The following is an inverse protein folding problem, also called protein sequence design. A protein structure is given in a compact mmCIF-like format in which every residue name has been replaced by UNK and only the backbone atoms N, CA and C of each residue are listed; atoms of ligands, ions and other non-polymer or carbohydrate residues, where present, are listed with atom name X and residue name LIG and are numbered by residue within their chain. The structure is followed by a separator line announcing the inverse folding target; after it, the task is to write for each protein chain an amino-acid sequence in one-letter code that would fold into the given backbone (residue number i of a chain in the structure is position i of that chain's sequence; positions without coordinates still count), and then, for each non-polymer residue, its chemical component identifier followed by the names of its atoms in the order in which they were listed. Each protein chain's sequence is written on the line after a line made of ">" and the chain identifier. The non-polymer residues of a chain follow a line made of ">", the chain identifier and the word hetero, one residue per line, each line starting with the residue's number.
data_IF_315665637599
#
_entry.id   IF_315665637599
#
_cell.length_a   1.000
_cell.length_b   1.000
_cell.length_c   1.000
_cell.angle_alpha   90.00
_cell.angle_beta   90.00
_cell.angle_gamma   90.00
#
_symmetry.space_group_name_H-M   'P 1'
#
loop_
_entity.id
_entity.type
_entity.pdbx_description
1 polymer ?
#
# COMPACT_ATOMS: atom_id res chain seq x y z
N UNK A 1 30.11 -8.34 19.39
CA UNK A 1 30.20 -9.23 17.93
C UNK A 1 29.03 -9.78 17.53
N UNK A 2 28.92 -9.24 15.91
CA UNK A 2 27.68 -9.82 15.55
C UNK A 2 27.17 -11.45 15.24
N UNK A 3 26.57 -11.76 16.06
CA UNK A 3 26.61 -13.58 15.57
C UNK A 3 26.58 -14.20 14.71
N UNK A 4 27.47 -15.03 14.30
CA UNK A 4 27.94 -15.86 13.24
C UNK A 4 26.76 -16.76 12.34
N UNK A 5 26.96 -16.47 11.06
CA UNK A 5 25.76 -17.13 10.30
C UNK A 5 25.29 -18.97 10.73
N UNK A 6 26.49 -19.56 11.48
CA UNK A 6 26.24 -20.53 11.62
C UNK A 6 25.43 -20.93 13.20
N UNK A 7 25.66 -19.99 14.00
CA UNK A 7 25.03 -19.76 15.35
C UNK A 7 23.40 -19.04 15.10
N UNK A 8 23.32 -18.47 13.87
CA UNK A 8 22.02 -18.20 13.49
C UNK A 8 21.23 -18.90 12.83
N UNK A 9 21.52 -20.67 12.07
CA UNK A 9 20.75 -20.99 11.82
C UNK A 9 20.97 -22.78 12.36
N UNK A 10 21.78 -22.88 13.09
CA UNK A 10 22.02 -24.29 13.96
C UNK A 10 21.29 -24.76 15.50
N UNK A 11 20.30 -23.69 15.49
CA UNK A 11 18.97 -23.77 16.69
C UNK A 11 19.91 -24.64 17.86
N UNK A 12 20.01 -23.89 18.81
CA UNK A 12 20.63 -24.20 20.33
C UNK A 12 19.33 -25.22 21.25
N UNK A 13 19.02 -26.82 20.27
CA UNK A 13 18.34 -27.39 21.16
C UNK A 13 19.40 -28.51 21.70
N UNK A 14 19.24 -27.84 23.20
CA UNK A 14 20.12 -28.68 23.96
C UNK A 14 19.91 -27.91 25.41
N UNK A 15 19.03 -28.41 25.85
CA UNK A 15 18.51 -28.74 27.49
C UNK A 15 19.54 -29.40 28.20
N UNK A 16 20.52 -29.45 28.85
CA UNK A 16 21.80 -29.93 29.44
C UNK A 16 22.54 -28.73 29.80
N UNK A 17 22.44 -28.91 31.53
CA UNK A 17 23.85 -28.70 32.59
C UNK A 17 23.98 -27.04 32.79
N UNK A 18 24.04 -26.61 33.99
CA UNK A 18 24.67 -25.13 33.88
C UNK A 18 25.98 -24.98 34.24
N UNK A 19 26.93 -25.84 34.10
CA UNK A 19 28.12 -25.76 34.89
C UNK A 19 29.11 -26.22 33.17
N UNK A 20 28.99 -26.32 32.05
CA UNK A 20 29.32 -26.86 31.18
C UNK A 20 29.57 -25.91 29.89
N UNK A 21 30.67 -25.44 29.87
CA UNK A 21 31.40 -24.67 28.19
C UNK A 21 30.68 -25.46 27.50
N UNK A 22 30.10 -24.48 26.61
CA UNK A 22 29.36 -24.97 25.33
C UNK A 22 30.73 -25.67 24.10
N UNK A 23 30.69 -26.81 24.07
CA UNK A 23 31.88 -27.46 22.83
C UNK A 23 30.81 -27.16 21.99
N UNK A 24 31.30 -25.96 20.79
CA UNK A 24 30.93 -25.52 19.85
C UNK A 24 31.71 -27.28 18.98
N UNK A 25 31.02 -27.76 18.50
CA UNK A 25 31.57 -28.73 17.65
C UNK A 25 31.61 -28.14 16.11
N UNK A 26 33.39 -28.47 15.95
CA UNK A 26 33.22 -26.88 14.85
C UNK A 26 33.03 -27.97 13.33
N UNK A 27 32.76 -28.48 13.32
CA UNK A 27 32.48 -29.86 12.25
C UNK A 27 30.86 -30.35 11.77
N UNK A 28 29.74 -29.54 12.76
CA UNK A 28 28.22 -29.18 12.60
C UNK A 28 27.99 -28.66 11.05
N UNK A 29 28.25 -29.41 10.24
CA UNK A 29 27.76 -29.27 8.57
C UNK A 29 26.22 -29.11 8.59
N UNK A 30 25.85 -27.72 8.08
CA UNK A 30 24.37 -27.45 7.73
C UNK A 30 23.58 -28.94 7.19
N UNK A 31 22.48 -29.46 7.82
CA UNK A 31 22.11 -29.82 7.07
C UNK A 31 21.73 -30.00 5.53
N UNK A 32 22.24 -30.18 4.98
CA UNK A 32 21.46 -30.02 2.89
C UNK A 32 20.58 -31.18 2.77
N UNK A 33 19.63 -30.37 2.15
CA UNK A 33 18.54 -31.03 1.15
C UNK A 33 18.25 -30.79 -0.63
N UNK A 34 18.00 -32.16 -1.47
CA UNK A 34 17.87 -31.57 -2.78
C UNK A 34 16.90 -30.74 -2.99
N UNK A 35 16.11 -30.82 -2.18
CA UNK A 35 14.98 -29.86 -3.31
C UNK A 35 14.33 -29.37 -1.80
N UNK A 36 14.27 -27.95 -1.63
CA UNK A 36 13.86 -26.71 -0.68
C UNK A 36 12.62 -26.02 -1.05
N UNK A 37 11.75 -25.68 -0.28
CA UNK A 37 10.78 -25.16 -0.67
C UNK A 37 10.66 -24.09 0.57
N UNK A 38 10.00 -22.78 0.41
CA UNK A 38 10.30 -21.71 0.97
C UNK A 38 9.21 -21.03 1.05
N UNK A 39 7.94 -20.63 1.80
CA UNK A 39 6.62 -19.85 1.46
C UNK A 39 7.18 -18.56 1.66
N UNK A 40 6.64 -17.43 1.15
CA UNK A 40 6.27 -15.74 2.22
C UNK A 40 5.15 -15.29 1.04
N UNK A 41 5.20 -13.90 1.26
CA UNK A 41 4.46 -12.47 0.68
C UNK A 41 5.22 -12.34 -0.49
N UNK A 42 6.91 -12.27 -0.03
CA UNK A 42 7.32 -11.65 -0.30
C UNK A 42 7.33 -10.30 -1.37
N UNK A 43 6.76 -9.43 -0.62
CA UNK A 43 6.76 -7.95 -1.45
C UNK A 43 7.74 -7.24 -1.82
N UNK A 44 8.44 -6.39 -1.14
CA UNK A 44 9.86 -5.97 -0.73
C UNK A 44 10.64 -6.76 -0.08
N UNK A 45 12.13 -6.89 -0.88
CA UNK A 45 12.91 -7.41 -0.47
C UNK A 45 13.77 -6.94 0.99
N UNK A 46 13.66 -7.36 1.69
CA UNK A 46 14.43 -6.23 3.11
C UNK A 46 15.03 -7.58 4.19
N UNK A 47 15.83 -6.93 4.93
CA UNK A 47 17.24 -7.70 5.38
C UNK A 47 16.65 -9.61 5.92
N UNK A 48 15.19 -9.48 6.75
CA UNK A 48 14.74 -10.87 7.54
C UNK A 48 14.45 -11.16 6.28
N UNK A 49 14.01 -11.10 5.06
CA UNK A 49 13.32 -11.83 3.74
C UNK A 49 15.34 -12.37 3.44
N UNK A 50 16.14 -11.67 2.69
CA UNK A 50 17.45 -11.93 2.49
C UNK A 50 18.07 -13.11 3.26
N UNK A 51 17.86 -12.67 4.37
CA UNK A 51 18.54 -13.79 5.74
C UNK A 51 17.63 -15.50 5.45
N UNK A 52 16.55 -15.04 5.45
CA UNK A 52 15.56 -16.24 5.15
C UNK A 52 15.82 -16.96 3.90
N UNK A 53 16.12 -16.37 3.02
CA UNK A 53 16.14 -16.77 1.33
C UNK A 53 17.99 -17.64 1.20
N UNK A 54 18.49 -16.68 1.93
CA UNK A 54 19.76 -16.95 1.92
C UNK A 54 20.30 -18.29 2.40
N UNK A 55 19.62 -18.64 3.67
CA UNK A 55 19.21 -19.76 4.21
C UNK A 55 18.71 -20.57 3.56
N UNK A 56 17.38 -20.73 3.19
CA UNK A 56 17.35 -21.66 2.08
C UNK A 56 18.09 -22.27 0.69
N UNK A 57 19.17 -21.01 0.31
CA UNK A 57 19.90 -21.44 -0.87
C UNK A 57 21.21 -21.83 -0.43
N UNK A 58 21.21 -21.82 1.12
CA UNK A 58 22.44 -22.40 1.39
C UNK A 58 22.42 -24.44 2.28
N UNK A 59 20.67 -24.40 2.43
CA UNK A 59 20.40 -25.82 2.47
C UNK A 59 20.28 -26.75 1.63
N UNK A 60 19.38 -26.01 0.39
CA UNK A 60 19.30 -26.51 -0.94
C UNK A 60 20.80 -26.67 -2.06
N UNK A 61 20.74 -27.94 -2.49
CA UNK A 61 21.69 -28.46 -3.17
C UNK A 61 21.20 -28.29 -5.14
N UNK A 62 20.49 -28.88 -4.86
CA UNK A 62 19.66 -29.16 -6.44
C UNK A 62 18.94 -27.75 -6.98
N UNK A 63 17.24 -27.62 -6.33
CA UNK A 63 16.70 -26.70 -6.66
C UNK A 63 15.77 -26.04 -5.10
N UNK A 64 15.39 -24.88 -5.51
CA UNK A 64 14.81 -24.05 -4.28
C UNK A 64 13.43 -23.69 -5.16
N UNK A 65 12.65 -23.85 -4.58
CA UNK A 65 11.53 -24.06 -4.89
C UNK A 65 10.20 -22.49 -3.80
N UNK A 66 10.60 -21.23 -4.22
CA UNK A 66 9.69 -20.01 -3.92
C UNK A 66 8.37 -19.65 -4.19
N UNK A 67 7.73 -19.71 -3.17
CA UNK A 67 6.40 -19.16 -3.43
C UNK A 67 5.85 -18.14 -3.13
N UNK A 68 5.64 -17.32 -3.78
CA UNK A 68 5.12 -15.38 -3.94
C UNK A 68 3.59 -15.50 -3.98
N UNK A 69 3.27 -15.20 -2.71
CA UNK A 69 1.77 -14.64 -2.55
C UNK A 69 1.39 -13.84 -3.33
N UNK A 70 -0.04 -14.06 -4.14
CA UNK A 70 -0.62 -13.51 -5.35
C UNK A 70 -1.88 -13.68 -4.70
N UNK A 71 -3.04 -12.90 -5.67
CA UNK A 71 -4.47 -13.56 -5.65
C UNK A 71 -4.96 -12.81 -4.14
N UNK A 72 -5.55 -14.19 -3.60
CA UNK A 72 -6.68 -13.73 -2.31
C UNK A 72 -5.85 -14.13 -0.98
N UNK A 73 -4.45 -13.99 -1.38
CA UNK A 73 -3.20 -13.91 -0.37
C UNK A 73 -3.15 -12.44 0.28
N UNK A 74 -3.62 -11.50 -0.99
CA UNK A 74 -3.00 -10.27 -0.73
C UNK A 74 -4.35 -9.11 -0.10
N UNK A 75 -5.53 -10.32 -0.48
CA UNK A 75 -6.54 -9.05 -0.18
C UNK A 75 -7.02 -8.53 1.75
N UNK A 76 -6.50 -9.44 2.45
CA UNK A 76 -6.19 -8.58 4.36
C UNK A 76 -4.86 -8.64 4.62
N UNK A 77 -3.97 -8.49 3.79
CA UNK A 77 -2.68 -7.49 3.79
C UNK A 77 -3.10 -5.88 4.20
N UNK A 78 -2.54 -5.52 5.47
CA UNK A 78 -2.17 -4.07 5.29
C UNK A 78 -1.68 -3.41 4.12
N UNK A 79 -2.82 -2.43 3.36
CA UNK A 79 -1.97 -1.48 2.41
C UNK A 79 -1.80 -2.53 1.27
N UNK A 80 -2.84 -3.37 0.68
CA UNK A 80 -2.53 -4.38 0.06
C UNK A 80 -2.51 -3.41 -1.64
N UNK A 81 -3.15 -2.20 -1.60
CA UNK A 81 -2.57 -1.21 -3.20
C UNK A 81 -1.49 -0.85 -2.97
N UNK A 82 -0.81 -0.72 -2.07
CA UNK A 82 0.79 -0.53 -2.62
C UNK A 82 1.64 -2.13 -2.27
N UNK A 83 1.04 -3.06 -2.67
CA UNK A 83 2.16 -4.70 -2.60
C UNK A 83 2.43 -4.10 -3.95
N UNK A 84 3.59 -4.44 -4.16
CA UNK A 84 4.21 -4.38 -6.25
C UNK A 84 3.69 -5.47 -7.07
N UNK A 85 3.51 -5.47 -8.44
CA UNK A 85 2.89 -6.80 -9.29
C UNK A 85 3.66 -8.06 -8.81
N UNK A 86 2.82 -9.11 -8.99
CA UNK A 86 3.02 -10.27 -8.72
C UNK A 86 4.77 -10.53 -9.69
N UNK A 87 4.61 -10.14 -10.99
CA UNK A 87 5.49 -10.26 -12.00
C UNK A 87 7.07 -9.74 -11.43
N UNK A 88 6.87 -8.20 -11.19
CA UNK A 88 8.20 -7.49 -10.11
C UNK A 88 9.15 -8.31 -9.15
N UNK A 89 7.76 -8.69 -8.71
CA UNK A 89 8.34 -9.02 -7.01
C UNK A 89 8.95 -10.55 -7.54
N UNK A 90 8.63 -11.39 -8.59
CA UNK A 90 9.15 -12.73 -8.58
C UNK A 90 10.60 -12.34 -9.38
N UNK A 91 10.43 -11.30 -10.45
CA UNK A 91 12.10 -11.10 -10.67
C UNK A 91 12.89 -10.28 -10.10
N UNK A 92 12.54 -9.54 -8.92
CA UNK A 92 13.38 -9.06 -7.87
C UNK A 92 13.88 -10.38 -7.31
N UNK A 93 13.49 -11.01 -6.72
CA UNK A 93 13.65 -12.52 -6.00
C UNK A 93 14.05 -13.19 -6.83
N UNK A 94 14.10 -13.71 -7.86
CA UNK A 94 14.57 -14.09 -9.08
C UNK A 94 16.17 -13.76 -9.56
N UNK A 95 16.39 -12.30 -9.40
CA UNK A 95 17.66 -11.64 -9.38
C UNK A 95 18.49 -11.83 -8.00
N UNK A 96 17.67 -11.71 -6.69
CA UNK A 96 18.79 -11.99 -5.31
C UNK A 96 18.75 -13.18 -5.53
N UNK A 97 18.19 -14.29 -5.82
CA UNK A 97 18.47 -15.57 -5.99
C UNK A 97 19.96 -16.41 -6.56
N UNK A 98 19.45 -15.80 -7.80
CA UNK A 98 20.55 -15.82 -8.80
C UNK A 98 21.75 -15.35 -8.69
N UNK A 99 21.79 -14.04 -8.03
CA UNK A 99 23.47 -13.52 -7.42
C UNK A 99 23.83 -14.55 -6.19
N UNK A 100 22.80 -14.57 -5.31
CA UNK A 100 23.60 -15.53 -4.09
C UNK A 100 23.75 -17.15 -4.00
N UNK A 101 23.12 -18.02 -5.27
CA UNK A 101 23.49 -19.08 -5.51
C UNK A 101 23.35 -19.83 -6.91
N UNK A 102 23.77 -19.18 -7.88
CA UNK A 102 23.71 -18.89 -9.18
C UNK A 102 23.58 -20.85 -9.99
N UNK A 103 24.35 -21.51 -9.20
CA UNK A 103 23.98 -22.78 -9.44
C UNK A 103 22.96 -23.34 -8.86
N UNK A 104 21.70 -23.07 -8.49
CA UNK A 104 20.86 -24.06 -7.90
C UNK A 104 19.73 -23.19 -9.06
N UNK A 105 18.54 -24.18 -8.95
CA UNK A 105 17.68 -23.98 -9.84
C UNK A 105 16.36 -23.70 -8.95
N UNK A 106 15.68 -22.23 -9.80
CA UNK A 106 15.05 -21.72 -9.26
C UNK A 106 13.73 -22.19 -9.67
N UNK A 107 12.54 -22.42 -8.57
CA UNK A 107 11.00 -22.58 -8.96
C UNK A 107 10.59 -21.30 -8.02
N UNK A 108 9.56 -20.32 -9.41
CA UNK A 108 9.29 -18.69 -8.58
C UNK A 108 8.13 -18.82 -8.73
N UNK A 109 7.06 -19.19 -8.07
CA UNK A 109 5.81 -19.81 -8.11
C UNK A 109 4.63 -18.76 -7.47
N UNK A 110 3.43 -18.18 -8.61
CA UNK A 110 2.46 -17.10 -7.66
C UNK A 110 1.95 -18.45 -6.27
N UNK A 111 1.13 -18.40 -5.70
CA UNK A 111 0.72 -18.60 -4.39
C UNK A 111 -1.01 -17.82 -4.33
N UNK A 112 -1.59 -18.36 -4.65
CA UNK A 112 -3.52 -18.30 -4.39
C UNK A 112 -3.43 -18.80 -3.27
N UNK A 113 -3.22 -19.61 -2.59
CA UNK A 113 -3.67 -20.05 -1.51
C UNK A 113 -2.24 -20.61 -0.79
N UNK A 114 -1.92 -20.89 0.67
CA UNK A 114 -1.33 -21.09 1.75
C UNK A 114 -0.20 -21.80 1.24
N UNK A 115 -0.94 -23.02 0.80
CA UNK A 115 -0.08 -24.16 0.40
C UNK A 115 0.27 -23.92 -0.79
N UNK A 116 -0.13 -23.90 -1.52
CA UNK A 116 0.84 -23.70 -2.80
C UNK A 116 1.35 -25.26 -3.29
N UNK A 117 2.19 -25.74 -4.51
CA UNK A 117 2.93 -26.61 -4.73
C UNK A 117 3.75 -27.34 -3.31
N UNK A 118 3.24 -26.96 -1.98
CA UNK A 118 4.46 -27.38 -1.08
C UNK A 118 3.35 -28.75 -0.52
N UNK A 119 1.92 -28.92 -0.80
CA UNK A 119 1.25 -30.22 -1.14
C UNK A 119 1.33 -30.79 -1.82
N UNK A 120 1.38 -30.52 -2.90
CA UNK A 120 1.79 -31.58 -4.55
C UNK A 120 2.93 -32.01 -4.74
N UNK A 121 3.95 -31.41 -4.59
CA UNK A 121 5.52 -31.44 -5.41
C UNK A 121 5.95 -32.72 -4.04
N UNK A 122 6.45 -34.10 -4.37
CA UNK A 122 6.65 -35.27 -4.09
C UNK A 122 7.99 -35.14 -3.47
N UNK A 123 9.22 -34.35 -4.59
CA UNK A 123 10.65 -34.44 -4.65
C UNK A 123 10.73 -33.07 -3.57
N UNK A 124 9.88 -32.52 -2.89
CA UNK A 124 10.09 -31.31 -1.45
C UNK A 124 10.49 -32.31 -0.61
N UNK A 125 11.78 -31.86 0.27
CA UNK A 125 12.02 -32.60 1.44
C UNK A 125 11.87 -31.68 2.74
N UNK A 126 12.24 -30.12 2.68
CA UNK A 126 12.57 -29.17 3.42
C UNK A 126 11.53 -28.34 3.01
N UNK A 127 10.90 -27.83 4.09
CA UNK A 127 10.49 -26.52 3.94
C UNK A 127 11.23 -25.22 5.35
N UNK A 128 11.62 -24.56 4.61
CA UNK A 128 12.47 -23.67 5.48
C UNK A 128 11.20 -22.41 5.86
N UNK A 129 10.86 -21.91 7.24
CA UNK A 129 10.13 -21.23 7.68
C UNK A 129 10.83 -20.39 8.76
N UNK A 130 10.40 -18.87 8.94
CA UNK A 130 10.62 -17.91 9.96
C UNK A 130 9.32 -18.31 11.22
N UNK A 131 9.94 -17.71 12.46
CA UNK A 131 9.43 -18.56 13.84
C UNK A 131 7.89 -17.78 13.97
N UNK A 132 7.72 -16.48 12.88
CA UNK A 132 6.08 -16.70 12.56
C UNK A 132 5.39 -17.23 11.53
N UNK A 133 6.03 -18.10 11.13
CA UNK A 133 5.07 -18.55 9.57
C UNK A 133 5.27 -20.18 10.14
N UNK A 134 6.05 -20.72 11.37
CA UNK A 134 6.27 -22.15 11.85
C UNK A 134 4.96 -22.88 12.13
N UNK A 135 3.79 -22.53 12.32
CA UNK A 135 2.37 -22.63 12.49
C UNK A 135 1.79 -22.73 10.78
N UNK A 136 2.46 -22.02 9.75
CA UNK A 136 2.49 -22.50 8.42
C UNK A 136 2.65 -23.70 8.04
N UNK A 137 3.84 -23.86 8.43
CA UNK A 137 4.72 -25.23 8.06
C UNK A 137 3.89 -26.64 8.72
N UNK A 138 3.42 -26.37 9.78
CA UNK A 138 3.23 -27.34 10.44
C UNK A 138 1.63 -27.52 9.74
N UNK A 139 0.95 -26.96 9.27
CA UNK A 139 -0.20 -26.71 8.05
C UNK A 139 0.20 -27.68 7.23
N UNK A 140 1.30 -27.30 6.59
CA UNK A 140 1.42 -27.67 4.75
C UNK A 140 1.59 -29.60 5.64
N UNK A 141 2.39 -29.60 6.11
CA UNK A 141 2.88 -30.91 6.98
C UNK A 141 1.51 -32.06 7.06
N UNK A 142 0.68 -31.31 7.80
CA UNK A 142 -0.73 -31.69 8.02
C UNK A 142 -1.12 -32.18 6.70
N UNK A 143 -1.62 -31.56 5.81
CA UNK A 143 -1.96 -31.32 4.44
C UNK A 143 -1.26 -32.43 3.39
N UNK A 144 -0.04 -32.59 3.90
CA UNK A 144 0.82 -33.41 2.83
C UNK A 144 0.62 -35.05 3.04
N UNK A 145 0.58 -34.87 4.52
CA UNK A 145 0.10 -36.29 5.21
C UNK A 145 -1.73 -36.95 4.66
N UNK A 146 -2.75 -35.85 4.26
CA UNK A 146 -3.97 -36.01 4.05
C UNK A 146 -3.88 -36.29 2.49
N UNK A 147 -2.78 -35.97 2.15
CA UNK A 147 -2.75 -35.89 0.24
C UNK A 147 -1.67 -36.86 0.14
N UNK A 148 -1.10 -38.11 1.47
CA UNK A 148 -0.39 -39.55 1.02
C UNK A 148 1.18 -39.18 0.52
N UNK A 149 1.34 -37.50 0.82
CA UNK A 149 3.02 -37.30 1.03
C UNK A 149 3.75 -37.29 1.99
N UNK A 150 5.01 -37.72 2.32
CA UNK A 150 5.82 -37.73 3.08
C UNK A 150 6.62 -36.41 4.01
N UNK A 151 6.15 -35.72 5.37
CA UNK A 151 6.16 -34.52 5.81
C UNK A 151 7.40 -33.92 5.61
N UNK A 152 7.72 -33.03 5.17
CA UNK A 152 8.77 -32.08 4.84
C UNK A 152 9.80 -31.60 6.30
N UNK A 153 11.26 -31.67 6.54
CA UNK A 153 11.94 -31.25 7.42
C UNK A 153 11.46 -29.82 7.51
N UNK A 154 10.82 -29.37 8.52
CA UNK A 154 10.57 -28.00 9.12
C UNK A 154 12.16 -27.46 9.14
N UNK A 155 12.34 -26.29 8.96
CA UNK A 155 14.01 -25.42 9.07
C UNK A 155 13.49 -24.52 10.16
N UNK A 156 13.48 -23.79 10.74
CA UNK A 156 13.09 -22.37 11.41
C UNK A 156 14.37 -21.59 11.68
N UNK A 157 14.34 -20.75 10.99
CA UNK A 157 15.32 -19.56 11.21
C UNK A 157 14.80 -18.38 12.00
N UNK A 158 15.94 -17.82 13.16
CA UNK A 158 15.38 -16.85 13.89
C UNK A 158 16.08 -15.46 12.85
N UNK A 159 15.14 -14.56 12.69
CA UNK A 159 15.17 -13.23 12.13
C UNK A 159 15.83 -12.36 13.74
N UNK A 160 16.59 -11.26 13.09
CA UNK A 160 17.44 -10.22 13.61
C UNK A 160 16.30 -9.07 13.85
N UNK A 161 16.49 -8.21 14.68
CA UNK A 161 15.78 -7.17 15.27
C UNK A 161 16.12 -5.85 14.37
N UNK A 162 15.49 -4.59 13.85
CA UNK A 162 15.95 -3.77 13.41
C UNK A 162 16.41 -2.29 14.56
N UNK A 163 17.65 -2.04 14.41
CA UNK A 163 18.13 -1.10 15.39
C UNK A 163 17.54 0.65 15.17
N UNK A 164 17.31 1.14 13.96
CA UNK A 164 16.58 2.17 13.62
C UNK A 164 14.64 2.56 14.15
N UNK A 165 14.66 1.67 14.89
CA UNK A 165 13.25 2.33 15.51
C UNK A 165 12.76 3.36 15.67
N UNK A 166 11.69 3.66 14.93
CA UNK A 166 10.02 4.74 15.49
C UNK A 166 9.35 4.14 16.38
N UNK A 167 8.92 5.06 17.21
CA UNK A 167 8.25 4.26 19.21
C UNK A 167 6.48 3.23 18.36
N UNK A 168 6.36 3.77 16.77
CA UNK A 168 5.24 2.61 16.92
C UNK A 168 5.03 1.93 15.33
N UNK A 169 6.37 1.65 15.20
CA UNK A 169 6.59 0.02 14.25
C UNK A 169 6.91 -0.90 15.37
N UNK A 170 6.34 -2.32 14.72
CA UNK A 170 6.63 -3.26 15.32
C UNK A 170 8.37 -3.35 15.28
N UNK A 171 8.92 -4.17 16.12
CA UNK A 171 10.21 -4.53 16.62
C UNK A 171 11.53 -4.63 15.06
N UNK A 172 10.40 -5.42 13.91
CA UNK A 172 10.59 -5.98 13.18
C UNK A 172 10.68 -5.36 11.66
N UNK A 173 11.29 -5.39 10.70
CA UNK A 173 10.83 -5.04 9.45
C UNK A 173 10.06 -6.37 9.04
N UNK A 174 8.57 -5.93 9.00
CA UNK A 174 7.96 -6.38 7.92
C UNK A 174 7.55 -5.97 6.78
N UNK A 175 6.96 -6.47 5.74
CA UNK A 175 6.34 -6.12 4.46
C UNK A 175 5.12 -5.04 4.76
N UNK A 176 4.63 -5.21 5.77
CA UNK A 176 3.43 -4.29 6.03
C UNK A 176 4.37 -2.68 6.40
N UNK A 177 5.18 -2.80 7.61
CA UNK A 177 5.76 -1.97 7.90
C UNK A 177 6.84 -1.12 6.86
N UNK A 178 7.11 -1.45 5.67
CA UNK A 178 7.52 -1.35 4.55
C UNK A 178 6.40 -0.37 3.62
N UNK A 179 5.66 -0.64 3.46
CA UNK A 179 4.16 -0.09 2.80
C UNK A 179 3.80 0.87 4.17
N UNK A 180 4.18 0.67 5.04
CA UNK A 180 3.68 2.09 5.96
C UNK A 180 5.00 3.35 5.66
N UNK A 181 6.07 2.63 5.83
CA UNK A 181 7.10 3.85 5.48
C UNK A 181 6.84 4.77 4.10
N UNK A 182 6.04 4.06 3.75
CA UNK A 182 5.88 4.52 1.66
C UNK A 182 4.38 5.80 1.58
N UNK A 183 3.81 5.76 2.75
CA UNK A 183 2.64 6.31 3.01
C UNK A 183 3.57 8.46 3.07
N UNK A 184 2.80 8.91 2.25
CA UNK A 184 3.38 10.12 2.66
C UNK A 184 5.09 10.57 1.27
N UNK A 185 5.33 9.19 0.96
CA UNK A 185 6.38 9.36 -0.30
C UNK A 185 5.96 9.48 -1.08
N UNK A 186 7.34 10.01 -2.24
CA UNK A 186 6.52 10.27 -3.69
C UNK A 186 7.32 8.82 -4.27
N UNK A 187 5.45 7.89 -5.06
CA UNK A 187 5.57 6.56 -4.89
C UNK A 187 6.07 7.00 -6.84
N UNK A 188 5.83 7.66 -7.57
CA UNK A 188 5.92 8.13 -8.98
C UNK A 188 6.24 9.27 -9.51
N UNK A 189 7.12 9.57 -10.25
CA UNK A 189 7.77 11.19 -10.90
C UNK A 189 6.43 12.27 -10.75
N UNK A 190 6.34 13.03 -10.25
CA UNK A 190 5.12 14.35 -10.80
C UNK A 190 4.92 14.21 -12.21
N UNK A 191 3.92 14.68 -12.75
CA UNK A 191 3.05 15.25 -14.15
C UNK A 191 3.85 16.18 -14.76
N UNK A 192 5.06 15.70 -15.48
CA UNK A 192 5.43 16.96 -16.36
C UNK A 192 4.73 16.86 -17.76
N UNK A 193 3.78 18.24 -17.56
CA UNK A 193 2.75 19.11 -18.21
C UNK A 193 3.16 20.63 -18.15
N UNK A 194 3.62 20.72 -19.82
CA UNK A 194 4.38 21.92 -20.20
C UNK A 194 3.25 23.15 -19.99
N UNK A 195 1.88 22.47 -20.17
CA UNK A 195 0.95 23.81 -20.00
C UNK A 195 1.12 24.13 -18.30
N UNK A 196 1.07 23.06 -18.02
CA UNK A 196 1.22 24.03 -15.84
C UNK A 196 1.87 25.03 -15.91
N UNK A 197 1.72 25.88 -15.22
CA UNK A 197 2.59 27.05 -14.24
C UNK A 197 3.72 26.44 -13.59
N UNK A 198 4.97 27.19 -13.40
CA UNK A 198 5.73 26.66 -12.33
C UNK A 198 4.82 26.94 -11.37
N UNK A 199 4.12 27.82 -10.76
CA UNK A 199 3.87 28.35 -9.36
C UNK A 199 2.63 29.10 -10.28
N UNK A 200 1.25 29.22 -9.05
CA UNK A 200 1.57 27.86 -7.85
C UNK A 200 1.80 26.48 -8.02
N UNK A 201 2.48 25.84 -7.35
CA UNK A 201 2.73 24.35 -7.24
C UNK A 201 1.20 23.68 -6.83
N UNK A 202 0.61 23.01 -7.84
CA UNK A 202 -0.94 22.39 -7.94
C UNK A 202 -0.53 20.48 -7.33
N UNK A 203 -0.98 20.47 -6.07
CA UNK A 203 -1.50 18.69 -5.39
C UNK A 203 -3.50 19.23 -5.94
N UNK A 204 -3.35 17.73 -6.86
CA UNK A 204 -4.88 17.05 -6.29
C UNK A 204 -5.11 16.28 -5.55
N UNK A 205 -6.28 16.77 -4.64
CA UNK A 205 -5.83 15.74 -3.01
C UNK A 205 -7.42 15.40 -3.82
N UNK A 206 -7.38 13.91 -3.69
CA UNK A 206 -8.66 12.89 -3.45
C UNK A 206 -8.72 11.85 -2.72
N UNK A 207 -9.64 11.04 -2.64
CA UNK A 207 -9.99 9.95 -2.16
C UNK A 207 -11.25 9.80 -2.03
N UNK A 208 -11.73 8.32 -1.45
CA UNK A 208 -13.02 7.98 -1.49
C UNK A 208 -13.60 7.84 0.07
N UNK A 209 -15.21 8.22 -0.39
CA UNK A 209 -16.37 8.26 1.01
C UNK A 209 -15.46 7.52 2.07
N UNK A 210 -15.30 8.29 3.56
CA UNK A 210 -14.96 8.19 4.73
C UNK A 210 -13.30 8.02 4.67
N UNK A 211 -12.38 8.20 3.75
CA UNK A 211 -11.16 8.26 3.62
C UNK A 211 -10.48 9.36 4.48
N UNK A 212 -11.23 10.33 5.06
CA UNK A 212 -10.47 11.36 5.68
C UNK A 212 -10.02 12.65 5.30
N UNK A 213 -10.28 12.50 3.74
CA UNK A 213 -9.28 13.77 3.36
C UNK A 213 -9.68 14.97 3.18
N UNK A 214 -10.66 15.87 4.10
CA UNK A 214 -10.46 16.70 4.69
C UNK A 214 -9.70 16.81 5.73
N UNK A 215 -9.41 15.71 6.42
CA UNK A 215 -9.05 15.99 7.66
C UNK A 215 -7.11 16.46 7.13
N UNK A 216 -6.52 15.79 6.14
CA UNK A 216 -5.41 15.38 4.92
C UNK A 216 -5.75 17.66 5.04
N UNK A 217 -6.33 17.79 4.36
CA UNK A 217 -6.55 19.54 3.22
C UNK A 217 -6.56 20.11 4.72
N UNK A 218 -7.35 19.80 5.93
CA UNK A 218 -6.93 20.71 6.81
C UNK A 218 -5.59 21.34 7.51
N UNK A 219 -4.63 19.81 7.25
CA UNK A 219 -3.18 19.71 8.43
C UNK A 219 -2.64 20.57 7.07
N UNK A 220 -2.67 20.37 5.81
CA UNK A 220 -2.25 20.92 4.43
C UNK A 220 -2.32 22.36 4.59
N UNK A 221 -3.41 23.29 4.72
CA UNK A 221 -3.87 24.38 4.77
C UNK A 221 -2.95 25.18 6.18
N UNK A 222 -3.05 24.31 7.08
CA UNK A 222 -1.80 24.70 8.95
C UNK A 222 -0.35 24.67 7.76
N UNK A 223 -0.05 23.82 7.43
CA UNK A 223 1.33 23.79 7.18
C UNK A 223 1.62 25.02 5.76
N UNK A 224 0.16 26.24 5.20
CA UNK A 224 0.78 27.19 4.18
C UNK A 224 0.25 26.74 3.17
N UNK A 225 -0.26 26.24 2.45
CA UNK A 225 -0.89 25.50 1.62
C UNK A 225 -2.20 26.41 1.50
N UNK A 226 -2.59 27.16 -0.09
CA UNK A 226 -3.92 27.41 -0.25
C UNK A 226 -4.96 26.21 -0.99
N UNK A 227 -5.77 26.22 0.39
CA UNK A 227 -6.66 24.58 -0.20
C UNK A 227 -8.22 25.26 -0.37
N UNK A 228 -8.18 24.50 -1.83
CA UNK A 228 -9.04 24.96 -2.93
C UNK A 228 -10.73 23.64 -2.60
N UNK A 229 -11.57 24.24 -1.95
CA UNK A 229 -12.41 23.46 -2.14
C UNK A 229 -13.49 23.21 -3.07
N UNK A 230 -13.03 22.41 -4.17
CA UNK A 230 -13.70 22.18 -5.63
C UNK A 230 -15.50 21.08 -5.32
N UNK A 231 -15.42 20.81 -4.48
CA UNK A 231 -16.81 20.24 -4.06
C UNK A 231 -17.59 21.63 -3.80
N UNK A 232 -17.48 22.59 -2.93
CA UNK A 232 -18.09 24.03 -2.60
C UNK A 232 -17.79 24.64 -3.93
N UNK A 233 -16.73 25.01 -4.91
CA UNK A 233 -16.96 25.68 -6.20
C UNK A 233 -17.52 24.78 -6.87
N UNK A 234 -17.73 24.04 -7.10
CA UNK A 234 -18.68 22.96 -8.23
C UNK A 234 -20.74 23.20 -7.61
N UNK A 235 -20.76 23.53 -6.21
CA UNK A 235 -21.79 23.98 -6.14
C UNK A 235 -22.06 25.60 -6.23
N UNK A 236 -21.56 26.23 -6.41
CA UNK A 236 -21.76 28.02 -6.59
C UNK A 236 -21.71 28.22 -8.13
N UNK A 237 -21.16 27.23 -8.68
CA UNK A 237 -21.27 27.63 -10.33
C UNK A 237 -22.59 27.04 -10.94
N UNK A 238 -23.38 26.23 -10.13
CA UNK A 238 -24.56 25.56 -10.81
C UNK A 238 -25.74 26.11 -9.36
N UNK A 239 -25.67 27.38 -8.75
CA UNK A 239 -26.50 28.01 -7.79
C UNK A 239 -27.24 28.92 -9.05
N UNK A 240 -28.60 29.19 -9.03
CA UNK A 240 -29.26 30.02 -9.83
C UNK A 240 -28.29 30.86 -10.00
N UNK A 241 -28.63 31.40 -11.72
CA UNK A 241 -27.69 32.58 -12.19
C UNK A 241 -26.13 32.18 -12.01
N UNK A 242 -25.76 31.34 -12.00
CA UNK A 242 -24.64 30.92 -11.84
C UNK A 242 -23.97 29.96 -13.79
N UNK A 243 -23.08 29.92 -13.99
CA UNK A 243 -22.91 29.37 -15.22
C UNK A 243 -23.11 27.84 -15.95
N UNK A 244 -23.34 27.14 -14.81
CA UNK A 244 -23.79 25.81 -14.96
C UNK A 244 -25.33 25.21 -14.76
N UNK A 245 -26.26 26.47 -14.25
CA UNK A 245 -27.61 25.99 -13.58
C UNK A 245 -28.69 25.95 -14.92
N UNK A 246 -27.97 26.71 -15.85
CA UNK A 246 -29.15 26.09 -17.08
C UNK A 246 -28.87 24.98 -17.41
N UNK A 247 -27.94 24.61 -17.88
CA UNK A 247 -26.93 23.35 -18.06
C UNK A 247 -27.62 21.95 -17.45
N UNK A 248 -27.03 22.30 -16.08
CA UNK A 248 -27.60 20.92 -15.06
C UNK A 248 -29.32 20.74 -15.73
N UNK A 249 -29.98 22.08 -15.12
CA UNK A 249 -31.30 22.01 -15.31
C UNK A 249 -32.17 20.97 -16.15
N UNK A 250 -31.13 21.61 -17.44
CA UNK A 250 -31.31 21.09 -18.79
C UNK A 250 -31.18 19.55 -18.91
N UNK A 251 -30.48 19.13 -18.40
CA UNK A 251 -29.68 17.94 -18.64
C UNK A 251 -30.73 16.82 -17.99
N UNK A 252 -30.92 17.51 -16.29
CA UNK A 252 -31.25 16.33 -15.46
C UNK A 252 -32.88 16.52 -15.18
N UNK A 253 -33.26 17.64 -15.53
CA UNK A 253 -34.49 18.05 -15.61
C UNK A 253 -34.80 18.77 -14.39
N UNK A 254 -36.06 19.60 -14.28
CA UNK A 254 -36.78 19.88 -13.00
C UNK A 254 -36.59 19.43 -11.85
N UNK A 255 -36.92 18.28 -12.07
CA UNK A 255 -37.54 17.19 -10.96
C UNK A 255 -35.72 16.96 -9.74
N UNK A 256 -34.58 17.74 -10.72
CA UNK A 256 -34.09 18.13 -9.59
C UNK A 256 -33.35 19.31 -8.59
N UNK A 257 -34.48 20.28 -8.99
CA UNK A 257 -35.13 21.37 -8.57
C UNK A 257 -35.28 20.97 -6.91
N UNK A 258 -35.28 22.07 -6.06
CA UNK A 258 -35.91 22.18 -4.57
C UNK A 258 -36.93 23.17 -4.83
N UNK A 259 -38.28 23.18 -3.91
CA UNK A 259 -39.75 24.19 -4.35
C UNK A 259 -38.70 25.62 -4.14
N UNK A 260 -37.65 26.24 -3.85
CA UNK A 260 -37.16 27.78 -3.87
C UNK A 260 -36.15 27.58 -5.18
N UNK A 261 -36.04 27.34 -6.05
CA UNK A 261 -35.22 26.95 -7.44
C UNK A 261 -33.93 26.25 -7.30
N UNK A 262 -33.40 26.23 -6.45
CA UNK A 262 -32.03 25.63 -6.48
C UNK A 262 -32.04 24.55 -6.37
N UNK A 263 -30.66 23.48 -6.83
CA UNK A 263 -30.70 22.25 -7.20
C UNK A 263 -30.70 21.65 -6.14
N UNK A 264 -31.46 20.47 -6.39
CA UNK A 264 -31.64 19.44 -4.41
C UNK A 264 -29.99 18.37 -4.69
N UNK A 265 -29.22 18.46 -4.00
CA UNK A 265 -28.10 18.08 -4.21
C UNK A 265 -28.39 16.55 -4.03
N UNK A 266 -29.22 15.93 -3.32
CA UNK A 266 -29.34 14.41 -2.89
C UNK A 266 -29.66 14.42 -3.78
N UNK A 267 -31.10 14.81 -4.86
CA UNK A 267 -31.53 14.13 -5.74
C UNK A 267 -30.34 14.23 -7.12
N UNK A 268 -29.74 15.33 -7.30
CA UNK A 268 -28.91 15.01 -8.24
C UNK A 268 -27.74 14.39 -7.91
N UNK A 269 -27.10 13.82 -6.90
CA UNK A 269 -26.52 12.91 -6.79
C UNK A 269 -27.15 11.47 -7.11
N UNK A 270 -27.96 11.52 -6.69
CA UNK A 270 -28.63 9.92 -7.31
C UNK A 270 -28.92 9.83 -8.70
N UNK A 271 -28.56 10.74 -9.35
CA UNK A 271 -29.18 10.65 -10.56
C UNK A 271 -27.63 10.79 -11.67
N UNK A 272 -26.91 11.47 -10.92
CA UNK A 272 -25.28 11.65 -11.27
C UNK A 272 -24.97 10.67 -11.65
N UNK A 273 -24.17 9.32 -12.12
CA UNK A 273 -23.04 8.12 -11.85
C UNK A 273 -22.21 8.77 -12.70
N UNK A 274 -21.20 8.66 -11.73
CA UNK A 274 -19.71 8.62 -12.58
C UNK A 274 -19.36 10.09 -13.73
N UNK A 275 -20.66 10.67 -13.49
CA UNK A 275 -19.50 12.09 -14.31
C UNK A 275 -20.22 13.24 -13.41
N UNK A 276 -19.03 14.18 -12.41
CA UNK A 276 -19.74 15.48 -12.42
C UNK A 276 -19.32 16.58 -13.68
N UNK A 277 -20.14 17.12 -14.21
CA UNK A 277 -20.36 18.23 -14.78
C UNK A 277 -19.91 19.12 -14.50
N UNK A 278 -18.50 19.15 -13.90
CA UNK A 278 -18.26 20.43 -13.39
C UNK A 278 -17.37 21.15 -14.34
N UNK A 279 -17.23 22.45 -15.09
CA UNK A 279 -16.63 23.17 -16.04
C UNK A 279 -14.95 23.15 -15.53
N UNK A 280 -14.46 23.01 -16.28
CA UNK A 280 -12.77 22.84 -16.47
C UNK A 280 -12.41 24.72 -15.51
N UNK A 281 -12.76 24.27 -14.46
CA UNK A 281 -11.97 25.89 -13.45
C UNK A 281 -10.51 26.16 -14.22
N UNK A 282 -11.02 26.95 -15.38
CA UNK A 282 -9.96 27.79 -16.14
C UNK A 282 -10.33 28.92 -16.32
N UNK A 283 -11.25 29.61 -15.77
CA UNK A 283 -11.46 31.29 -15.91
C UNK A 283 -11.03 31.87 -14.55
N UNK A 284 -11.13 33.27 -15.16
CA UNK A 284 -9.89 33.95 -14.11
C UNK A 284 -10.35 34.43 -13.02
N UNK A 285 -11.27 33.71 -12.43
CA UNK A 285 -12.24 33.73 -10.95
C UNK A 285 -11.53 33.08 -10.18
N UNK A 286 -10.90 31.85 -10.60
CA UNK A 286 -10.10 30.67 -9.42
C UNK A 286 -9.04 31.29 -8.41
N UNK A 287 -8.80 31.94 -7.99
CA UNK A 287 -7.68 32.27 -6.84
C UNK A 287 -6.58 31.10 -6.91
N UNK A 288 -6.15 30.54 -7.94
CA UNK A 288 -5.36 29.65 -7.70
C UNK A 288 -4.06 29.12 -6.66
N UNK A 289 -3.65 30.41 -6.32
CA UNK A 289 -2.97 31.08 -5.54
C UNK A 289 -3.21 31.71 -3.79
N UNK A 290 -3.75 32.85 -4.03
CA UNK A 290 -3.99 33.72 -2.87
C UNK A 290 -2.70 34.24 -2.71
N UNK A 291 -1.86 34.43 -3.65
CA UNK A 291 -0.31 34.23 -3.24
C UNK A 291 0.72 33.61 -2.61
N UNK A 292 0.26 32.27 -2.30
CA UNK A 292 0.87 30.99 -1.68
C UNK A 292 1.56 29.97 -3.17
N UNK A 293 2.45 29.08 -2.65
CA UNK A 293 3.70 29.08 -3.06
C UNK A 293 3.15 27.28 -4.08
N UNK A 294 2.00 26.91 -2.84
CA UNK A 294 1.34 25.24 -2.88
C UNK A 294 0.17 25.58 -3.07
N UNK A 295 -0.76 24.82 -3.92
CA UNK A 295 -2.40 24.87 -3.71
C UNK A 295 -2.87 23.72 -3.63
N UNK A 296 -3.96 23.54 -2.96
CA UNK A 296 -4.41 21.88 -3.09
C UNK A 296 -5.88 22.02 -3.80
N UNK A 297 -5.98 21.07 -4.88
CA UNK A 297 -7.24 21.05 -5.10
C UNK A 297 -8.04 20.08 -4.59
N UNK A 298 -9.09 20.24 -3.19
CA UNK A 298 -9.25 19.19 -2.87
C UNK A 298 -10.56 18.97 -3.28
N UNK A 299 -10.54 17.64 -3.79
CA UNK A 299 -11.96 17.24 -5.30
C UNK A 299 -12.19 15.72 -4.98
N UNK A 300 -13.25 14.82 -4.74
CA UNK A 300 -13.16 13.53 -4.07
C UNK A 300 -13.70 13.01 -5.50
N UNK A 301 -13.86 13.81 -6.66
CA UNK A 301 -14.33 12.87 -7.93
C UNK A 301 -12.68 13.19 -9.31
N UNK A 302 -11.75 13.68 -8.01
CA UNK A 302 -10.98 14.53 -9.20
C UNK A 302 -10.56 13.62 -10.19
N UNK A 303 -10.43 12.01 -9.79
CA UNK A 303 -9.77 11.14 -10.88
C UNK A 303 -10.85 11.11 -11.86
N UNK A 304 -12.37 10.89 -11.44
CA UNK A 304 -13.15 10.28 -12.39
C UNK A 304 -13.75 11.47 -13.08
N UNK A 305 -12.75 12.30 -12.67
CA UNK A 305 -13.39 14.03 -13.81
C UNK A 305 -12.59 14.50 -14.70
N UNK A 306 -11.35 13.52 -15.09
CA UNK A 306 -10.38 13.37 -15.71
C UNK A 306 -8.91 14.79 -14.96
N UNK A 307 -9.46 15.37 -13.67
CA UNK A 307 -8.81 16.64 -13.49
C UNK A 307 -7.09 16.68 -13.17
N UNK A 308 -6.92 15.09 -13.19
CA UNK A 308 -5.65 14.83 -13.40
C UNK A 308 -4.27 15.37 -14.09
N UNK A 309 -4.96 16.32 -14.81
CA UNK A 309 -4.03 17.14 -16.12
C UNK A 309 -4.14 18.51 -15.50
N UNK A 310 -4.94 19.25 -14.47
CA UNK A 310 -5.14 20.40 -13.77
C UNK A 310 -3.98 20.15 -12.61
N UNK A 311 -3.02 19.30 -12.22
CA UNK A 311 -2.20 19.41 -10.98
C UNK A 311 -1.16 18.91 -11.18
N UNK A 312 0.08 18.89 -10.88
CA UNK A 312 1.39 18.47 -10.94
C UNK A 312 1.08 17.26 -10.28
N UNK A 313 0.90 16.73 -8.79
CA UNK A 313 0.74 15.50 -8.57
C UNK A 313 -0.60 15.56 -7.84
N UNK A 314 -1.16 14.34 -8.05
CA UNK A 314 -2.04 13.45 -7.57
C UNK A 314 -1.73 13.00 -5.84
N UNK A 315 -2.38 13.50 -4.77
CA UNK A 315 -1.99 13.03 -3.49
C UNK A 315 -3.76 12.03 -3.23
N UNK A 316 -3.75 10.91 -2.60
CA UNK A 316 -4.73 9.99 -2.50
C UNK A 316 -4.82 9.71 -1.05
N UNK A 317 -5.89 9.86 -0.38
CA UNK A 317 -6.42 9.61 0.74
C UNK A 317 -7.08 7.88 1.19
N UNK A 318 -6.04 7.11 1.84
CA UNK A 318 -7.34 5.64 1.66
C UNK A 318 -7.59 5.17 2.54
N UNK A 319 -8.06 4.56 2.93
CA UNK A 319 -8.56 3.29 3.87
C UNK A 319 -9.15 2.18 3.80
N UNK A 320 -8.85 0.94 4.81
CA UNK A 320 -9.63 -0.52 4.01
C UNK A 320 -11.21 -0.02 3.88
N UNK A 321 -12.03 -0.52 3.14
CA UNK A 321 -13.03 -0.58 2.43
C UNK A 321 -13.98 -0.84 4.11
N UNK A 322 -13.90 -2.08 4.68
CA UNK A 322 -14.71 -1.94 6.03
C UNK A 322 -14.43 -0.72 6.79
N UNK A 323 -13.79 -0.43 7.03
CA UNK A 323 -13.01 1.05 8.08
C UNK A 323 -13.93 1.87 7.03
N UNK A 324 -14.09 2.30 5.74
CA UNK A 324 -14.96 3.66 5.37
C UNK A 324 -16.79 3.45 5.41
N UNK A 325 -17.18 1.95 5.43
CA UNK A 325 -17.92 1.77 5.63
C UNK A 325 -18.49 1.41 6.88
N UNK A 326 -17.73 1.22 8.20
CA UNK A 326 -18.23 1.82 9.51
C UNK A 326 -17.88 3.50 9.30
N UNK A 327 -17.64 4.18 8.73
CA UNK A 327 -17.21 5.89 8.91
C UNK A 327 -18.41 6.12 8.39
N UNK A 328 -18.81 5.66 7.08
CA UNK A 328 -19.86 6.10 6.04
C UNK A 328 -21.43 5.73 7.40
N UNK A 329 -21.32 4.92 7.91
CA UNK A 329 -22.27 4.70 8.69
C UNK A 329 -22.49 5.18 10.13
N UNK A 330 -21.61 5.88 10.25
CA UNK A 330 -21.58 6.30 11.88
C UNK A 330 -21.83 7.89 11.85
N UNK A 331 -21.21 8.45 10.63
CA UNK A 331 -21.36 9.64 9.95
C UNK A 331 -22.47 10.33 9.08
N UNK A 332 -23.31 9.15 8.33
CA UNK A 332 -24.10 9.80 7.37
C UNK A 332 -25.31 8.96 8.12
N UNK A 333 -25.77 8.15 9.01
CA UNK A 333 -26.65 6.89 9.52
C UNK A 333 -27.46 6.41 8.28
N UNK A 334 -26.31 6.01 7.38
CA UNK A 334 -26.70 5.01 6.68
C UNK A 334 -26.86 3.31 6.99
N UNK A 335 -27.27 2.69 6.37
CA UNK A 335 -27.34 1.37 6.46
C UNK A 335 -26.22 0.54 6.11
N UNK A 336 -25.48 -0.54 6.34
CA UNK A 336 -24.12 -0.94 5.72
C UNK A 336 -24.34 -1.21 4.51
N UNK A 337 -25.36 -1.72 4.02
CA UNK A 337 -25.53 -2.36 2.45
C UNK A 337 -25.42 -1.00 1.46
N UNK A 338 -26.30 0.30 2.16
CA UNK A 338 -25.77 1.49 1.67
C UNK A 338 -25.33 2.25 1.46
N UNK A 339 -24.46 2.43 2.76
CA UNK A 339 -22.49 2.63 2.58
C UNK A 339 -22.07 2.10 1.68
N UNK A 340 -21.81 0.22 1.77
CA UNK A 340 -20.90 -0.47 0.21
C UNK A 340 -21.51 -0.20 -0.91
N UNK A 341 -22.79 0.04 -0.88
CA UNK A 341 -22.85 0.44 -2.75
C UNK A 341 -22.54 1.39 -2.76
N UNK A 342 -22.48 2.65 -2.16
CA UNK A 342 -22.05 4.11 -1.52
C UNK A 342 -20.04 4.12 -2.40
N UNK A 343 -19.80 3.13 -1.64
CA UNK A 343 -18.51 2.95 -1.70
C UNK A 343 -18.01 1.85 -3.41
N UNK A 344 -19.03 0.97 -3.93
CA UNK A 344 -18.59 0.67 -4.78
C UNK A 344 -18.88 1.31 -6.00
N UNK A 345 -19.54 2.57 -5.88
CA UNK A 345 -20.00 3.35 -7.39
C UNK A 345 -18.54 4.48 -7.25
N UNK A 346 -17.92 4.57 -6.95
CA UNK A 346 -16.39 5.19 -6.75
C UNK A 346 -15.44 4.45 -7.37
N UNK A 347 -14.21 4.67 -7.91
CA UNK A 347 -13.28 4.22 -8.17
C UNK A 347 -12.43 3.34 -7.15
N UNK A 348 -12.10 2.38 -6.97
CA UNK A 348 -11.72 1.60 -6.16
C UNK A 348 -9.89 2.04 -6.01
N UNK A 349 -9.71 1.96 -4.19
CA UNK A 349 -8.51 2.34 -3.93
C UNK A 349 -7.13 2.01 -4.75
N UNK A 350 -6.84 0.74 -5.02
CA UNK A 350 -6.05 0.64 -6.04
C UNK A 350 -5.82 1.25 -7.36
N UNK A 351 -7.14 1.48 -8.01
CA UNK A 351 -7.07 2.51 -8.93
C UNK A 351 -6.61 4.16 -8.56
N UNK A 352 -6.91 4.06 -7.55
CA UNK A 352 -6.80 5.59 -7.20
C UNK A 352 -5.34 5.64 -7.30
N UNK A 353 -4.63 4.87 -6.28
CA UNK A 353 -2.95 4.29 -6.04
C UNK A 353 -2.21 4.85 -7.25
N UNK A 354 -2.65 3.53 -8.12
CA UNK A 354 -1.67 3.24 -9.50
C UNK A 354 -2.03 4.80 -10.34
N UNK A 355 -2.78 5.75 -10.17
CA UNK A 355 -3.23 6.83 -10.54
C UNK A 355 -2.25 8.31 -9.57
N UNK A 356 -1.66 8.19 -8.90
CA UNK A 356 -1.46 8.72 -7.21
C UNK A 356 0.38 8.97 -7.32
N UNK A 357 0.50 10.10 -7.38
CA UNK A 357 2.37 10.33 -6.90
C UNK A 357 2.68 10.30 -5.13
N UNK A 358 1.57 10.31 -4.53
CA UNK A 358 1.81 10.40 -3.26
C UNK A 358 0.46 9.75 -2.49
N UNK A 359 0.53 8.36 -1.57
CA UNK A 359 -0.27 7.95 -1.16
C UNK A 359 -0.51 8.15 0.37
N UNK A 360 -1.27 8.84 1.21
CA UNK A 360 -1.63 8.80 2.44
C UNK A 360 -3.12 7.86 3.25
N UNK A 361 -2.46 7.60 4.60
CA UNK A 361 -3.96 6.86 4.91
C UNK A 361 -4.11 7.04 6.37
N UNK A 362 -5.88 7.33 6.59
CA UNK A 362 -5.97 7.27 7.99
C UNK A 362 -6.54 7.06 8.76
N UNK A 363 -6.04 5.31 8.55
CA UNK A 363 -6.47 4.18 9.54
C UNK A 363 -6.23 4.57 10.85
N UNK A 364 -4.63 4.75 11.23
CA UNK A 364 -4.32 4.73 12.76
C UNK A 364 -4.94 6.21 13.26
N UNK A 365 -4.20 6.56 14.52
CA UNK A 365 -4.73 7.69 15.05
C UNK A 365 -4.01 9.13 14.12
N UNK A 366 -4.96 10.07 14.60
CA UNK A 366 -4.68 11.40 14.21
C UNK A 366 -3.12 11.56 14.34
N UNK A 367 -2.64 11.58 14.57
CA UNK A 367 -1.16 12.19 15.19
C UNK A 367 -0.01 11.30 14.01
N UNK A 368 -0.49 9.84 13.82
CA UNK A 368 0.28 9.37 12.67
C UNK A 368 -0.26 9.90 11.03
N UNK A 369 -1.45 10.45 11.13
CA UNK A 369 -1.85 10.75 9.44
C UNK A 369 -1.06 12.13 9.44
N UNK A 370 -0.97 12.97 10.90
CA UNK A 370 -0.39 14.26 11.01
C UNK A 370 1.43 13.95 10.31
N UNK A 371 2.08 12.91 11.20
CA UNK A 371 3.06 12.74 10.58
C UNK A 371 3.54 12.61 9.11
N UNK A 372 2.54 11.12 8.27
CA UNK A 372 2.80 11.56 7.15
C UNK A 372 2.65 12.61 6.13
N UNK A 373 1.62 13.59 6.50
CA UNK A 373 1.12 14.58 5.68
C UNK A 373 2.32 15.33 6.15
N UNK A 374 3.45 15.69 7.17
CA UNK A 374 4.25 16.61 6.94
C UNK A 374 5.40 15.83 6.51
N UNK A 375 5.81 15.02 6.54
CA UNK A 375 6.74 14.20 5.72
C UNK A 375 6.34 14.67 4.25
N UNK A 376 5.24 14.42 3.69
CA UNK A 376 4.51 14.60 1.93
C UNK A 376 5.26 16.06 1.99
N UNK A 377 4.69 16.43 2.70
CA UNK A 377 4.96 18.22 2.61
C UNK A 377 6.57 18.52 2.77
N UNK A 378 6.88 18.05 3.58
CA UNK A 378 8.67 18.16 3.79
C UNK A 378 9.46 18.07 2.40
N UNK A 379 8.98 16.84 1.98
CA UNK A 379 9.55 15.82 0.70
C UNK A 379 9.14 16.91 -0.50
N UNK A 380 7.62 17.31 -0.68
CA UNK A 380 7.81 18.65 -1.35
C UNK A 380 8.48 19.80 -1.32
N UNK A 381 8.67 20.31 -0.28
CA UNK A 381 9.43 21.13 -0.29
C UNK A 381 10.73 21.45 -0.77
N UNK A 382 11.54 20.47 -0.45
CA UNK A 382 12.80 19.81 -0.86
C UNK A 382 12.48 20.00 -1.99
N UNK A 383 11.78 19.08 -3.10
CA UNK A 383 11.51 19.07 -4.48
C UNK A 383 11.26 20.59 -5.32
N UNK A 384 10.58 21.58 -4.23
CA UNK A 384 10.22 22.94 -5.03
C UNK A 384 11.77 23.73 -4.77
N UNK A 385 12.20 23.66 -3.81
CA UNK A 385 13.61 24.24 -3.58
C UNK A 385 14.47 24.31 -4.92
N UNK A 386 14.93 25.64 -5.19
CA UNK A 386 16.12 25.60 -6.17
C UNK A 386 17.26 25.04 -5.60
N UNK A 387 17.69 23.81 -6.22
CA UNK A 387 18.94 22.94 -5.55
C UNK A 387 20.20 24.60 -5.52
N UNK A 388 20.94 24.23 -4.19
CA UNK A 388 22.21 25.28 -4.07
C UNK A 388 22.84 24.42 -5.22
N UNK A 389 23.08 25.87 -6.41
CA UNK A 389 24.09 26.03 -7.12
C UNK A 389 25.53 25.42 -6.33
N UNK A 390 26.37 24.08 -7.38
CA UNK A 390 27.21 23.76 -7.00
C UNK A 390 28.44 24.92 -6.55
#
# INVERSE_FOLDING_TARGET
>A
CPPSLPAMLLGEDTAGDPDGDPEQDPDATLPEFLDVAVGGTFDRLHGAHRLLLSACCLLARRRLLAGVADGDLLRHKVLPELIEPYELRAAKLREFLEDVKPSLCYDIVPLADPFGPSITDPDLQCLVVSEETRRGGEAVNKKRLENGLPELALHEIQLMKDPDHSQNEEEKISSSSLRQRLLGTLLQPPRQDLALPLRPYVIGLTGGTGSGKTSIARILGDLGAFVIDADKLGHAVYVPGGPAYEPVVAAFGAEILNTDGTINRKVLGAKVEGSSPLPRLGTEECPWSAGKAVCVLDAAVLLEAGWQDMVHEVWTAIIPEDEAVRRIVARDGLSEEAARRRLQSQMTNRQRVEQSQVVLCTLWEPDITRQQVQKAWDLLQQRLSPEPSP
#
